data_IF_052014119683
#
_entry.id   IF_052014119683
#
_cell.length_a   1.000
_cell.length_b   1.000
_cell.length_c   1.000
_cell.angle_alpha   90.00
_cell.angle_beta   90.00
_cell.angle_gamma   90.00
#
_symmetry.space_group_name_H-M   'P 1'
#
loop_
_entity.id
_entity.type
_entity.pdbx_description
1 polymer ?
#
# COMPACT_ATOMS: atom_id res chain seq x y z
N UNK A 1 -13.36 5.53 -0.07
CA UNK A 1 -12.64 6.38 0.15
C UNK A 1 -11.85 6.29 -1.54
N UNK A 2 -12.19 5.64 -2.28
CA UNK A 2 -11.40 5.71 -3.53
C UNK A 2 -12.29 6.58 -4.57
N UNK A 3 -11.23 7.26 -5.23
CA UNK A 3 -11.60 8.51 -5.85
C UNK A 3 -10.81 8.27 -7.71
N UNK A 4 -11.80 8.09 -8.63
CA UNK A 4 -11.60 7.96 -10.50
C UNK A 4 -11.67 9.63 -10.27
N UNK A 5 -10.70 10.10 -10.87
CA UNK A 5 -10.71 11.22 -11.94
C UNK A 5 -10.32 11.12 -13.55
N UNK A 6 -11.09 11.43 -13.84
CA UNK A 6 -10.30 11.21 -15.25
C UNK A 6 -10.87 12.85 -15.97
N UNK A 7 -9.64 13.22 -16.79
CA UNK A 7 -9.96 14.29 -17.71
C UNK A 7 -10.15 14.09 -19.02
N UNK A 8 -11.61 14.17 -19.38
CA UNK A 8 -11.67 14.43 -20.84
C UNK A 8 -11.02 15.59 -22.01
N UNK A 9 -10.35 14.51 -23.35
CA UNK A 9 -9.45 15.21 -23.65
C UNK A 9 -10.41 15.92 -25.04
N UNK A 10 -11.13 16.27 -25.16
CA UNK A 10 -12.07 17.23 -25.37
C UNK A 10 -12.32 18.50 -25.10
N UNK A 11 -11.67 18.80 -23.48
CA UNK A 11 -11.42 20.42 -23.04
C UNK A 11 -10.56 21.14 -24.05
N UNK A 12 -11.13 21.73 -24.76
CA UNK A 12 -9.96 22.67 -25.53
C UNK A 12 -9.42 23.71 -24.55
N UNK A 13 -9.61 23.86 -23.11
CA UNK A 13 -8.94 25.25 -22.79
C UNK A 13 -7.31 24.50 -21.76
N UNK A 14 -7.19 23.13 -22.12
CA UNK A 14 -6.00 22.19 -21.54
C UNK A 14 -5.67 22.57 -19.76
N UNK A 15 -7.01 23.06 -19.12
CA UNK A 15 -6.87 22.98 -17.67
C UNK A 15 -6.55 22.06 -16.85
N UNK A 16 -5.85 21.87 -16.38
CA UNK A 16 -5.40 20.95 -15.34
C UNK A 16 -5.95 21.36 -13.97
N UNK A 17 -6.61 19.45 -14.07
CA UNK A 17 -7.16 19.24 -12.37
C UNK A 17 -6.75 19.17 -11.24
N UNK A 18 -6.25 19.86 -10.45
CA UNK A 18 -5.80 19.88 -9.00
C UNK A 18 -6.80 19.48 -7.94
N UNK A 19 -6.25 18.42 -7.21
CA UNK A 19 -6.80 17.94 -6.02
C UNK A 19 -5.63 17.41 -5.12
N UNK A 20 -5.58 18.74 -4.00
CA UNK A 20 -4.82 18.59 -2.42
C UNK A 20 -5.39 17.35 -1.41
N UNK A 21 -4.47 16.89 -0.77
CA UNK A 21 -5.15 16.21 0.38
C UNK A 21 -3.89 15.22 0.55
N UNK A 22 -4.31 13.80 1.26
CA UNK A 22 -3.27 12.82 1.18
C UNK A 22 -4.02 11.30 0.56
N UNK A 23 -3.29 11.06 -0.58
CA UNK A 23 -3.72 9.84 -1.49
C UNK A 23 -2.66 8.92 -1.13
N UNK A 24 -2.54 7.58 -1.84
CA UNK A 24 -1.98 7.24 -2.51
C UNK A 24 -2.67 6.48 -4.24
N UNK A 25 -1.87 6.81 -5.01
CA UNK A 25 -1.84 6.50 -6.37
C UNK A 25 -1.77 4.97 -6.63
N UNK A 26 -3.25 4.62 -6.96
CA UNK A 26 -3.56 3.01 -6.97
C UNK A 26 -2.95 2.45 -8.66
N UNK A 27 -2.50 3.24 -9.54
CA UNK A 27 -2.17 3.34 -10.77
C UNK A 27 -0.97 3.10 -10.68
N UNK A 28 -0.11 3.44 -10.02
CA UNK A 28 1.83 3.73 -9.98
C UNK A 28 1.68 2.19 -9.18
N UNK A 29 3.21 1.16 -9.69
CA UNK A 29 3.55 0.47 -9.35
C UNK A 29 3.68 -0.33 -7.44
N UNK A 30 4.24 1.15 -6.77
CA UNK A 30 4.75 0.92 -5.90
C UNK A 30 3.50 1.82 -4.56
N UNK A 31 2.36 1.83 -4.95
CA UNK A 31 1.43 2.81 -4.27
C UNK A 31 1.66 3.86 -4.06
N UNK A 32 2.78 5.07 -4.64
CA UNK A 32 3.07 5.96 -3.85
C UNK A 32 2.00 6.93 -3.36
N UNK A 33 2.53 7.21 -1.89
CA UNK A 33 1.53 8.25 -1.08
C UNK A 33 2.03 9.40 -1.78
N UNK A 34 1.07 10.48 -2.56
CA UNK A 34 0.96 11.78 -3.31
C UNK A 34 0.20 13.22 -2.09
N UNK A 35 0.58 14.30 -1.48
CA UNK A 35 -0.04 15.02 -1.29
C UNK A 35 -1.34 15.92 -2.27
N UNK A 36 -0.42 16.27 -3.56
CA UNK A 36 -1.35 16.83 -4.72
C UNK A 36 -1.51 15.76 -5.83
N UNK A 37 -2.04 15.74 -6.83
CA UNK A 37 -2.62 15.17 -8.08
C UNK A 37 -2.72 16.17 -8.95
N UNK A 38 -2.24 16.07 -9.98
CA UNK A 38 -2.66 16.81 -11.09
C UNK A 38 -2.73 15.57 -12.48
N UNK A 39 -4.52 16.40 -12.69
CA UNK A 39 -4.75 15.43 -13.69
C UNK A 39 -4.49 15.75 -15.01
N UNK A 40 -4.02 15.82 -16.43
CA UNK A 40 -3.66 16.90 -17.48
C UNK A 40 -4.84 15.75 -18.18
N UNK A 41 -5.63 17.00 -19.49
CA UNK A 41 -6.85 16.57 -19.94
C UNK A 41 -5.93 15.18 -21.04
N UNK A 42 -7.07 14.33 -20.72
CA UNK A 42 -6.92 12.73 -21.19
C UNK A 42 -6.27 12.27 -20.85
N UNK A 43 -5.96 12.01 -18.84
CA UNK A 43 -5.25 11.19 -18.30
C UNK A 43 -6.77 10.61 -17.09
N UNK A 44 -6.25 9.67 -16.70
CA UNK A 44 -6.86 9.55 -15.63
C UNK A 44 -5.79 8.72 -14.71
N UNK A 45 -6.90 8.61 -13.47
CA UNK A 45 -6.49 8.85 -11.54
C UNK A 45 -6.93 7.87 -11.07
N UNK A 46 -6.93 6.83 -10.70
CA UNK A 46 -7.38 6.17 -9.72
C UNK A 46 -6.59 6.58 -8.17
N UNK A 47 -7.35 6.59 -7.11
CA UNK A 47 -6.56 7.27 -5.48
C UNK A 47 -7.30 6.68 -5.09
N UNK A 48 -6.75 6.52 -3.74
CA UNK A 48 -7.25 6.12 -1.98
C UNK A 48 -7.45 7.48 -1.61
N UNK A 49 -8.06 7.67 -0.87
CA UNK A 49 -8.11 8.94 -0.04
C UNK A 49 -7.40 8.63 1.51
N UNK A 50 -7.08 8.50 1.78
CA UNK A 50 -5.95 8.19 3.28
C UNK A 50 -6.32 9.04 4.35
N UNK A 51 -7.10 10.38 4.25
CA UNK A 51 -7.98 11.18 4.98
C UNK A 51 -9.65 10.74 5.47
N UNK A 52 -10.23 9.97 4.55
CA UNK A 52 -11.08 9.28 5.05
C UNK A 52 -11.11 7.62 5.43
N UNK A 53 -9.72 7.50 5.51
CA UNK A 53 -10.08 6.20 6.38
C UNK A 53 -10.06 6.26 7.88
N UNK A 54 -11.12 5.33 8.46
CA UNK A 54 -11.26 5.34 9.95
C UNK A 54 -10.59 3.75 10.43
N UNK A 55 -9.96 3.14 9.76
CA UNK A 55 -9.23 1.90 10.73
C UNK A 55 -7.99 2.68 10.68
N UNK A 56 -7.24 1.98 12.12
CA UNK A 56 -6.08 2.18 12.42
C UNK A 56 -5.37 1.50 11.39
N UNK A 57 -5.20 -0.07 10.79
CA UNK A 57 -5.00 -1.13 10.54
C UNK A 57 -5.56 -1.41 9.33
N UNK A 58 -5.21 -1.11 8.25
CA UNK A 58 -5.79 -1.36 6.85
C UNK A 58 -4.62 -1.58 5.67
N UNK A 59 -5.58 -2.70 4.93
CA UNK A 59 -4.75 -3.33 3.01
C UNK A 59 -5.08 -2.22 2.68
N UNK A 60 -4.22 -1.42 1.65
CA UNK A 60 -4.46 -0.07 1.07
C UNK A 60 -4.77 -0.61 -0.30
N UNK A 61 -3.75 -1.61 -1.09
CA UNK A 61 -3.17 -1.47 -1.93
C UNK A 61 -2.36 -3.06 -1.56
N UNK A 62 -2.44 -3.88 -2.73
CA UNK A 62 -1.45 -5.35 -2.99
C UNK A 62 -1.62 -5.67 -4.42
N UNK A 63 -1.38 -6.62 -5.07
CA UNK A 63 -1.13 -7.39 -5.85
C UNK A 63 -1.41 -9.03 -5.24
N UNK A 64 -0.70 -8.97 -3.98
CA UNK A 64 -1.23 -10.19 -3.48
C UNK A 64 -2.71 -11.00 -3.14
N UNK A 65 -2.91 -12.11 -2.90
CA UNK A 65 -4.23 -12.26 -2.13
C UNK A 65 -3.81 -12.70 -0.81
N UNK A 66 -4.88 -11.06 0.24
CA UNK A 66 -4.58 -11.30 1.44
C UNK A 66 -5.24 -12.86 1.89
N UNK A 67 -5.04 -13.93 2.49
CA UNK A 67 -5.51 -15.07 2.91
C UNK A 67 -6.16 -14.65 4.96
N UNK A 68 -5.05 -14.06 5.27
CA UNK A 68 -5.06 -13.22 6.67
C UNK A 68 -4.33 -12.73 7.54
N UNK A 69 -4.88 -11.62 8.00
CA UNK A 69 -4.29 -10.52 8.88
C UNK A 69 -4.59 -10.10 9.91
N UNK A 70 -4.23 -10.31 11.17
CA UNK A 70 -3.89 -9.75 12.18
C UNK A 70 -3.04 -8.82 12.71
N UNK A 71 -3.41 -7.84 13.91
CA UNK A 71 -2.76 -6.87 14.30
C UNK A 71 -3.32 -6.52 15.84
N UNK A 72 -2.67 -7.63 16.55
CA UNK A 72 -2.94 -7.25 17.90
C UNK A 72 -1.62 -7.51 18.75
N UNK A 73 -2.03 -7.00 19.99
CA UNK A 73 -1.01 -6.87 20.89
C UNK A 73 0.45 -6.05 20.34
N UNK A 74 0.00 -5.03 19.56
CA UNK A 74 1.24 -4.61 19.18
C UNK A 74 2.27 -5.22 17.74
N UNK A 75 1.63 -6.97 17.68
CA UNK A 75 2.19 -7.71 16.77
C UNK A 75 1.73 -7.77 15.25
N UNK A 76 2.25 -7.69 14.15
CA UNK A 76 1.76 -7.88 12.98
C UNK A 76 1.95 -9.36 12.33
N UNK A 77 0.87 -9.82 11.64
CA UNK A 77 0.91 -10.99 11.00
C UNK A 77 -0.27 -11.45 9.67
N UNK A 78 0.69 -11.33 8.85
CA UNK A 78 -0.03 -11.48 7.37
C UNK A 78 0.52 -12.53 6.31
N UNK A 79 -0.74 -13.72 5.93
CA UNK A 79 -0.30 -14.08 5.09
C UNK A 79 -0.89 -13.99 3.86
N UNK A 80 -0.16 -14.17 2.77
CA UNK A 80 -0.26 -13.64 1.47
C UNK A 80 0.27 -14.50 0.10
N UNK A 81 -0.36 -14.90 -0.58
CA UNK A 81 -0.47 -15.37 -1.87
C UNK A 81 -0.36 -14.93 -2.85
N UNK A 82 0.60 -14.97 -3.67
CA UNK A 82 0.46 -13.93 -5.40
C UNK A 82 1.02 -14.87 -6.07
N UNK A 83 0.67 -14.61 -7.98
CA UNK A 83 1.29 -15.42 -8.67
C UNK A 83 2.90 -14.94 -9.01
N UNK A 84 3.71 -16.50 -8.89
CA UNK A 84 4.78 -16.46 -8.85
C UNK A 84 5.70 -15.92 -10.00
N UNK A 85 6.99 -15.81 -9.09
CA UNK A 85 7.91 -14.56 -10.00
C UNK A 85 7.43 -13.47 -10.07
N UNK A 86 6.66 -12.85 -9.49
CA UNK A 86 6.37 -11.47 -9.51
C UNK A 86 6.81 -10.31 -8.66
N UNK A 87 7.08 -8.79 -8.53
CA UNK A 87 7.39 -8.13 -7.61
C UNK A 87 6.43 -8.12 -6.72
N UNK A 88 5.89 -8.15 -5.33
CA UNK A 88 4.76 -7.77 -4.71
C UNK A 88 5.38 -6.69 -4.15
N UNK A 89 4.28 -5.36 -3.98
CA UNK A 89 4.32 -4.63 -3.17
C UNK A 89 3.09 -4.55 -2.54
N UNK A 90 2.82 -3.52 -1.46
CA UNK A 90 1.77 -3.76 -0.26
C UNK A 90 2.00 -2.34 0.23
N UNK A 91 0.90 -1.56 0.06
CA UNK A 91 0.71 -0.42 1.11
C UNK A 91 -0.13 -0.69 2.34
N UNK A 92 0.28 -1.01 3.35
CA UNK A 92 -0.47 -0.65 4.32
C UNK A 92 -0.57 0.28 5.87
N UNK A 93 -1.61 0.70 5.87
CA UNK A 93 -1.86 1.82 7.05
C UNK A 93 -1.60 0.76 8.06
N UNK A 94 -1.14 1.44 9.29
CA UNK A 94 -0.64 0.90 11.03
C UNK A 94 -0.92 2.11 11.60
N UNK A 95 -1.01 1.57 12.84
CA UNK A 95 -0.79 2.63 13.90
C UNK A 95 0.28 3.52 14.13
N UNK A 96 1.56 2.59 14.11
CA UNK A 96 2.57 2.66 14.61
C UNK A 96 3.56 2.11 13.42
N UNK A 97 4.91 2.43 13.53
CA UNK A 97 5.98 2.17 12.82
C UNK A 97 6.20 0.89 13.12
N UNK A 98 6.53 -0.10 12.29
CA UNK A 98 6.72 -1.31 12.49
C UNK A 98 8.23 -1.67 12.72
N UNK A 99 8.74 -2.72 13.19
CA UNK A 99 9.57 -2.49 13.43
C UNK A 99 9.85 -4.60 13.28
N UNK A 100 11.41 -5.03 13.22
CA UNK A 100 11.79 -6.67 13.23
C UNK A 100 10.96 -7.02 12.20
N UNK A 101 10.67 -6.75 10.74
CA UNK A 101 9.82 -7.36 9.92
C UNK A 101 10.55 -8.16 9.51
N UNK A 102 9.98 -9.71 8.67
CA UNK A 102 10.54 -10.60 8.30
C UNK A 102 9.58 -11.34 8.06
N UNK A 103 9.91 -11.80 6.13
CA UNK A 103 9.17 -12.39 5.79
C UNK A 103 9.78 -14.16 5.41
N UNK A 104 8.81 -15.47 5.48
CA UNK A 104 9.13 -16.62 5.22
C UNK A 104 7.98 -17.18 4.73
N UNK A 105 8.31 -18.30 3.25
CA UNK A 105 7.62 -19.08 3.38
C UNK A 105 7.07 -19.94 3.63
N UNK A 106 6.04 -20.34 3.06
CA UNK A 106 5.25 -21.73 4.23
C UNK A 106 5.91 -23.12 4.92
N UNK A 107 7.19 -23.12 3.57
CA UNK A 107 8.00 -24.57 4.22
C UNK A 107 9.25 -23.74 5.18
N UNK A 108 9.27 -22.53 5.49
CA UNK A 108 9.96 -21.70 6.72
C UNK A 108 11.20 -21.38 6.17
N UNK A 109 11.71 -20.89 4.52
CA UNK A 109 12.89 -20.07 4.19
C UNK A 109 12.44 -18.19 4.40
N UNK A 110 13.81 -18.27 4.82
CA UNK A 110 13.45 -16.54 4.87
C UNK A 110 13.75 -16.20 3.56
N UNK A 111 12.88 -14.70 3.45
CA UNK A 111 12.73 -13.92 2.10
C UNK A 111 13.30 -12.53 2.92
N UNK A 112 13.48 -12.16 1.33
CA UNK A 112 13.95 -10.96 1.33
C UNK A 112 12.85 -9.81 1.49
N UNK A 113 12.74 -9.24 2.49
CA UNK A 113 11.62 -7.85 2.74
C UNK A 113 11.91 -6.20 2.83
N UNK A 114 11.75 -6.03 1.72
CA UNK A 114 11.90 -4.58 1.81
C UNK A 114 10.79 -3.59 2.24
N UNK A 115 10.97 -2.54 3.17
CA UNK A 115 10.32 -1.82 3.74
C UNK A 115 10.74 -0.47 4.04
N UNK A 116 9.07 0.71 3.57
CA UNK A 116 9.44 2.05 3.68
C UNK A 116 8.43 2.68 4.41
N UNK A 117 8.69 2.66 5.10
CA UNK A 117 7.15 3.61 6.55
C UNK A 117 7.74 5.36 5.73
N UNK A 118 6.23 5.54 6.05
CA UNK A 118 5.66 6.73 5.77
C UNK A 118 4.95 7.53 6.98
N UNK A 119 5.62 8.78 7.53
CA UNK A 119 5.06 8.77 9.04
C UNK A 119 3.96 9.64 8.70
N UNK A 120 3.73 10.42 7.79
CA UNK A 120 2.84 11.51 7.52
C UNK A 120 1.16 10.33 7.44
N UNK A 121 1.34 9.47 6.26
CA UNK A 121 0.53 8.94 5.67
C UNK A 121 0.33 7.79 6.74
N UNK A 122 0.88 7.42 7.85
CA UNK A 122 0.93 5.99 8.92
C UNK A 122 0.73 4.93 7.66
N UNK A 123 1.42 4.84 6.55
CA UNK A 123 1.60 3.57 5.52
C UNK A 123 2.96 2.67 5.96
N UNK A 124 3.13 1.71 5.57
CA UNK A 124 4.07 0.89 4.86
C UNK A 124 3.95 0.46 4.20
N UNK A 125 5.29 0.77 2.67
CA UNK A 125 5.00 -0.31 1.72
C UNK A 125 6.12 -1.41 1.99
N UNK A 126 5.31 -2.85 1.89
CA UNK A 126 6.24 -3.89 2.02
C UNK A 126 6.35 -4.28 0.13
N UNK A 127 7.90 -4.70 -0.13
CA UNK A 127 8.02 -5.44 -1.16
C UNK A 127 8.89 -6.87 -1.23
N UNK A 128 8.37 -7.39 -1.85
CA UNK A 128 9.27 -8.62 -1.96
C UNK A 128 8.88 -9.41 -3.41
N UNK A 129 9.70 -10.29 -3.57
CA UNK A 129 9.21 -11.20 -5.01
C UNK A 129 8.73 -12.62 -4.17
N UNK A 130 7.58 -12.90 -5.09
CA UNK A 130 6.78 -13.76 -4.93
C UNK A 130 7.74 -15.17 -5.62
N UNK A 131 7.33 -16.35 -5.17
CA UNK A 131 7.57 -17.58 -5.41
C UNK A 131 6.05 -18.25 -5.17
N UNK A 132 6.52 -19.72 -5.47
CA UNK A 132 4.78 -20.91 -5.82
C UNK A 132 4.00 -20.49 -3.97
N UNK A 133 4.75 -20.48 -2.79
CA UNK A 133 3.89 -20.52 -1.62
C UNK A 133 3.81 -19.30 -0.90
N UNK A 134 2.87 -19.76 -0.46
CA UNK A 134 2.15 -18.67 0.63
C UNK A 134 3.31 -18.24 1.37
N UNK A 135 2.90 -16.69 1.83
CA UNK A 135 4.46 -15.65 2.46
C UNK A 135 3.70 -15.42 3.66
N UNK A 136 4.55 -15.50 4.86
CA UNK A 136 3.85 -15.27 6.55
C UNK A 136 4.67 -14.18 6.45
N UNK A 137 4.66 -12.80 6.82
CA UNK A 137 4.93 -11.79 7.10
C UNK A 137 4.65 -11.43 8.75
N UNK A 138 5.73 -10.96 9.37
CA UNK A 138 5.37 -10.94 10.77
C UNK A 138 6.11 -9.31 11.15
N UNK A 139 5.73 -8.56 12.46
CA UNK A 139 6.43 -7.33 12.44
C UNK A 139 5.78 -7.41 13.78
N UNK A 140 6.84 -6.40 14.87
CA UNK A 140 6.16 -5.50 15.42
C UNK A 140 6.03 -3.95 15.06
N UNK A 141 5.18 -3.65 16.05
CA UNK A 141 4.78 -2.21 15.64
C UNK A 141 5.22 -1.52 17.15
N UNK A 142 5.71 -0.25 16.70
CA UNK A 142 6.19 1.20 17.87
C UNK A 142 5.21 1.60 17.97
N UNK A 143 4.40 1.30 19.38
CA UNK A 143 3.60 2.47 19.50
C UNK A 143 4.30 3.93 20.35
N UNK A 144 4.11 4.79 19.83
CA UNK A 144 4.45 6.12 20.61
C UNK A 144 3.13 6.09 21.93
N UNK A 145 3.83 5.98 23.13
CA UNK A 145 3.02 6.26 24.17
C UNK A 145 3.46 7.52 24.46
#
# INVERSE_FOLDING_TARGET
PYIVIASMQESDTGSVYTKEGLFVDLYEDKYPVVERVLVEPGQEKLLFDLEKIKEDVRIIATAARIENMACENGQLSIEAKAIDHIQVNMRIRLPGKPEDLCAHTESGKNMELQSVWDEKSRTVLLSYRSNNEKVHITGKLKYES
#
